data_IF_085790242051
#
_entry.id   IF_085790242051
#
_cell.length_a   1.000
_cell.length_b   1.000
_cell.length_c   1.000
_cell.angle_alpha   90.00
_cell.angle_beta   90.00
_cell.angle_gamma   90.00
#
_symmetry.space_group_name_H-M   'P 1'
#
loop_
_entity.id
_entity.type
_entity.pdbx_description
1 polymer ?
#
# COMPACT_ATOMS: atom_id res chain seq x y z
N UNK A 1 -30.87 -15.96 -4.58
CA UNK A 1 -30.16 -14.14 -5.39
C UNK A 1 -29.71 -14.95 -6.72
N UNK A 2 -30.94 -14.33 -7.63
CA UNK A 2 -30.07 -14.78 -9.29
C UNK A 2 -28.19 -14.31 -9.25
N UNK A 3 -27.52 -15.14 -9.01
CA UNK A 3 -26.40 -13.95 -9.26
C UNK A 3 -25.70 -13.89 -10.85
N UNK A 4 -26.48 -15.08 -11.88
CA UNK A 4 -26.71 -15.06 -13.29
C UNK A 4 -27.16 -14.12 -13.98
N UNK A 5 -27.97 -13.44 -13.39
CA UNK A 5 -28.84 -12.23 -14.02
C UNK A 5 -28.30 -11.12 -13.59
N UNK A 6 -27.52 -10.67 -12.62
CA UNK A 6 -26.29 -9.95 -12.66
C UNK A 6 -24.86 -9.36 -13.67
N UNK A 7 -25.57 -8.26 -14.32
CA UNK A 7 -24.91 -8.04 -15.41
C UNK A 7 -23.87 -6.94 -15.04
N UNK A 8 -22.80 -7.54 -13.97
CA UNK A 8 -21.56 -6.87 -13.42
C UNK A 8 -20.83 -5.69 -14.79
N UNK A 9 -21.37 -4.54 -15.03
CA UNK A 9 -21.22 -3.56 -16.20
C UNK A 9 -19.85 -3.05 -15.13
N UNK A 10 -18.46 -3.71 -15.46
CA UNK A 10 -17.14 -2.88 -15.16
C UNK A 10 -16.76 -1.37 -15.95
N UNK A 11 -17.13 -0.30 -14.62
CA UNK A 11 -17.31 1.08 -15.23
C UNK A 11 -15.64 1.31 -14.83
N UNK A 12 -14.62 2.00 -15.81
CA UNK A 12 -14.17 2.71 -15.67
C UNK A 12 -14.12 3.67 -14.40
N UNK A 13 -13.35 3.43 -13.35
CA UNK A 13 -12.95 4.42 -11.92
C UNK A 13 -12.03 5.28 -12.38
N UNK A 14 -12.15 6.63 -11.97
CA UNK A 14 -11.24 7.61 -12.29
C UNK A 14 -10.15 7.36 -10.39
N UNK A 15 -9.15 8.00 -11.07
CA UNK A 15 -8.12 7.85 -9.86
C UNK A 15 -8.74 8.45 -8.64
N UNK A 16 -9.75 9.65 -8.62
CA UNK A 16 -10.16 9.86 -7.59
C UNK A 16 -11.38 9.32 -6.36
N UNK A 17 -12.43 8.48 -7.42
CA UNK A 17 -13.35 7.46 -6.70
C UNK A 17 -12.55 6.62 -6.18
N UNK A 18 -11.24 5.98 -6.96
CA UNK A 18 -10.32 4.59 -6.40
C UNK A 18 -9.93 4.99 -5.27
N UNK A 19 -9.11 6.18 -5.16
CA UNK A 19 -8.66 6.75 -3.56
C UNK A 19 -10.41 7.09 -3.00
N UNK A 20 -10.63 7.83 -2.79
CA UNK A 20 -12.24 7.98 -1.83
C UNK A 20 -12.52 6.14 -1.39
N UNK A 21 -13.00 5.57 -2.62
CA UNK A 21 -12.55 3.72 -2.45
C UNK A 21 -11.48 3.05 -1.68
N UNK A 22 -10.74 3.30 -1.57
CA UNK A 22 -9.82 3.40 -0.53
C UNK A 22 -9.75 3.84 0.61
N UNK A 23 -10.40 4.99 0.78
CA UNK A 23 -10.81 5.42 2.49
C UNK A 23 -11.68 4.54 2.67
N UNK A 24 -12.73 4.68 2.19
CA UNK A 24 -13.88 3.80 2.08
C UNK A 24 -13.90 2.65 3.24
N UNK A 25 -12.98 1.59 2.34
CA UNK A 25 -12.29 0.48 2.52
C UNK A 25 -11.82 0.18 3.66
N UNK A 26 -10.46 1.61 3.75
CA UNK A 26 -10.16 1.26 5.03
C UNK A 26 -10.62 1.90 6.39
N UNK A 27 -11.94 2.27 6.66
CA UNK A 27 -12.97 2.97 7.85
C UNK A 27 -13.95 1.79 7.70
N UNK A 28 -14.32 1.04 6.77
CA UNK A 28 -15.66 0.25 6.52
C UNK A 28 -14.88 -1.23 6.94
N UNK A 29 -15.16 -2.12 5.80
CA UNK A 29 -14.51 -3.43 5.42
C UNK A 29 -13.67 -3.62 6.39
N UNK A 30 -12.29 -3.19 6.45
CA UNK A 30 -11.03 -3.70 6.79
C UNK A 30 -11.11 -2.77 7.77
N UNK A 31 -11.77 -1.79 8.51
CA UNK A 31 -11.00 -1.17 9.61
C UNK A 31 -10.55 -2.07 11.14
N UNK A 32 -11.46 -2.70 11.47
CA UNK A 32 -11.39 -3.72 12.59
C UNK A 32 -9.61 -4.67 12.65
N UNK A 33 -9.82 -4.92 11.32
CA UNK A 33 -8.61 -5.71 10.73
C UNK A 33 -6.84 -4.93 10.42
N UNK A 34 -7.38 -3.93 9.89
CA UNK A 34 -6.23 -2.97 9.84
C UNK A 34 -5.96 -2.37 11.05
N UNK A 35 -6.55 -1.84 12.28
CA UNK A 35 -6.38 -1.60 13.33
C UNK A 35 -5.61 -2.34 14.14
N UNK A 36 -5.82 -4.12 14.29
CA UNK A 36 -5.47 -4.95 14.85
C UNK A 36 -3.70 -5.12 14.07
N UNK A 37 -3.95 -4.89 13.06
CA UNK A 37 -2.63 -5.02 11.92
C UNK A 37 -1.72 -3.83 12.16
N UNK A 38 -2.38 -2.95 12.51
CA UNK A 38 -1.58 -1.40 12.52
C UNK A 38 -1.04 -1.21 14.23
N UNK A 39 -1.54 -1.63 15.20
CA UNK A 39 -1.10 -1.66 16.27
C UNK A 39 -0.03 -2.81 16.09
N UNK A 40 0.23 -4.19 15.89
CA UNK A 40 1.06 -4.94 15.39
C UNK A 40 2.34 -4.67 14.88
N UNK A 41 2.08 -3.71 14.09
CA UNK A 41 3.53 -3.78 12.76
C UNK A 41 3.59 -2.12 12.70
N UNK A 42 2.77 -1.34 13.15
CA UNK A 42 3.90 0.15 12.57
C UNK A 42 2.98 0.95 13.53
N UNK A 43 2.68 0.68 15.04
CA UNK A 43 2.67 1.06 16.17
C UNK A 43 4.32 0.96 16.76
N UNK A 44 4.35 -0.52 16.53
CA UNK A 44 6.07 -0.49 16.86
C UNK A 44 6.96 -0.08 16.15
N UNK A 45 6.59 0.24 14.76
CA UNK A 45 7.45 0.83 14.37
C UNK A 45 7.73 2.51 14.51
N UNK A 46 6.69 3.40 14.35
CA UNK A 46 6.28 4.06 14.97
C UNK A 46 7.43 4.61 16.41
N UNK A 47 7.28 3.44 17.46
CA UNK A 47 7.58 3.97 17.97
C UNK A 47 9.26 3.62 18.53
N UNK A 48 10.08 2.76 17.64
CA UNK A 48 11.13 2.75 17.23
C UNK A 48 11.66 4.22 16.74
N UNK A 49 11.15 4.76 15.48
CA UNK A 49 11.49 5.82 14.88
C UNK A 49 11.51 6.85 16.52
N UNK A 50 10.69 7.12 17.15
CA UNK A 50 10.47 7.32 18.11
C UNK A 50 11.67 7.98 19.31
N UNK A 51 11.70 6.15 19.48
CA UNK A 51 13.14 5.83 20.33
C UNK A 51 14.44 6.35 20.14
N UNK A 52 13.89 6.17 18.27
CA UNK A 52 15.41 6.51 17.40
C UNK A 52 16.10 8.57 18.05
N UNK A 53 14.54 8.85 17.58
CA UNK A 53 14.43 10.49 17.94
C UNK A 53 15.50 11.10 19.32
N UNK A 54 14.46 10.03 20.65
CA UNK A 54 14.47 10.97 21.91
C UNK A 54 15.34 10.40 22.62
N UNK A 55 15.57 8.89 22.82
CA UNK A 55 16.27 8.34 23.15
C UNK A 55 18.24 7.86 22.71
N UNK A 56 18.02 7.97 21.42
CA UNK A 56 19.31 7.81 20.97
C UNK A 56 19.85 9.71 20.45
N UNK A 57 19.06 10.24 20.17
CA UNK A 57 19.11 11.60 19.54
C UNK A 57 19.85 11.79 18.08
N UNK A 58 18.93 10.98 17.27
CA UNK A 58 19.32 10.78 16.13
C UNK A 58 19.11 12.05 14.97
N UNK A 59 19.52 12.26 14.25
CA UNK A 59 18.69 13.47 13.53
C UNK A 59 17.91 12.96 12.89
N UNK A 60 16.66 13.69 12.73
CA UNK A 60 15.51 14.06 12.04
C UNK A 60 15.75 13.48 10.57
N UNK A 61 16.55 13.72 9.45
CA UNK A 61 16.81 13.27 8.15
C UNK A 61 16.88 11.21 8.41
N UNK A 62 17.86 10.81 9.43
CA UNK A 62 18.21 9.55 9.75
C UNK A 62 16.85 8.96 10.22
N UNK A 63 16.17 9.79 11.46
CA UNK A 63 14.93 8.76 11.86
C UNK A 63 13.53 8.82 10.73
N UNK A 64 13.68 9.71 9.54
CA UNK A 64 12.58 9.67 8.48
C UNK A 64 13.24 8.58 7.73
N UNK A 65 14.63 8.24 7.41
CA UNK A 65 15.18 7.62 6.69
C UNK A 65 15.10 6.02 7.54
N UNK A 66 14.98 6.00 8.72
CA UNK A 66 14.42 4.78 9.23
C UNK A 66 13.07 4.66 8.95
N UNK A 67 12.09 5.97 9.62
CA UNK A 67 10.57 5.65 9.21
C UNK A 67 10.40 5.21 7.60
N UNK A 68 11.01 5.63 6.87
CA UNK A 68 10.59 5.11 4.96
C UNK A 68 11.46 3.51 4.77
N UNK A 69 12.99 3.06 5.62
CA UNK A 69 12.91 1.75 5.65
C UNK A 69 11.97 0.65 6.41
N UNK A 70 11.10 0.98 7.54
CA UNK A 70 10.43 0.40 8.36
C UNK A 70 8.97 0.21 7.13
N UNK A 71 8.73 1.48 6.70
CA UNK A 71 7.45 1.79 6.46
C UNK A 71 7.14 0.75 5.49
N UNK A 72 8.47 0.92 3.95
CA UNK A 72 8.29 0.26 3.29
C UNK A 72 8.03 -1.55 2.44
N UNK A 73 8.55 -2.07 4.19
CA UNK A 73 8.07 -3.61 3.68
C UNK A 73 6.83 -3.95 4.88
N UNK A 74 6.28 -3.20 5.79
CA UNK A 74 5.07 -2.61 6.29
C UNK A 74 4.10 -2.89 5.27
N UNK A 75 4.32 -2.04 4.33
CA UNK A 75 3.44 -1.93 3.34
C UNK A 75 3.12 -3.39 2.90
N UNK A 76 3.55 -4.11 2.62
CA UNK A 76 3.30 -6.01 2.37
C UNK A 76 2.49 -6.29 2.70
N UNK A 77 2.33 -6.31 4.24
CA UNK A 77 1.35 -7.03 5.21
C UNK A 77 -0.02 -6.32 4.89
N UNK A 78 -0.06 -5.28 4.60
CA UNK A 78 -1.29 -4.67 3.92
C UNK A 78 -1.65 -4.73 2.85
N UNK A 79 -0.77 -4.77 2.21
CA UNK A 79 -0.95 -5.58 0.42
C UNK A 79 -1.64 -6.49 0.59
N UNK A 80 -1.30 -7.75 1.37
CA UNK A 80 -2.00 -9.12 1.58
C UNK A 80 -3.40 -9.05 2.18
N UNK A 81 -3.49 -8.29 3.30
CA UNK A 81 -4.60 -8.07 4.09
C UNK A 81 -6.22 -7.68 3.30
N UNK A 82 -4.98 -6.72 1.97
CA UNK A 82 -6.48 -6.12 1.12
C UNK A 82 -6.71 -7.55 0.30
N UNK A 83 -5.45 -8.15 -0.38
CA UNK A 83 -6.25 -9.25 -1.50
C UNK A 83 -6.56 -10.23 -0.81
N UNK A 84 -6.70 -10.42 0.30
CA UNK A 84 -7.47 -11.85 0.87
C UNK A 84 -8.75 -10.97 1.13
N UNK A 85 -8.92 -9.65 2.14
CA UNK A 85 -10.60 -9.16 2.47
C UNK A 85 -11.59 -9.14 1.45
N UNK A 86 -11.12 -8.82 0.30
CA UNK A 86 -11.50 -8.62 -1.05
C UNK A 86 -11.96 -9.87 -1.75
N UNK A 87 -11.68 -11.30 -1.21
CA UNK A 87 -12.37 -12.54 -1.63
C UNK A 87 -12.69 -13.05 -0.63
N UNK A 88 -12.49 -13.42 0.61
CA UNK A 88 -13.31 -13.66 2.09
C UNK A 88 -13.41 -12.67 2.82
N UNK A 89 -14.81 -12.93 3.70
CA UNK A 89 -15.39 -12.62 4.13
C UNK A 89 -15.06 -12.30 5.52
N UNK A 90 -13.91 -13.09 6.40
CA UNK A 90 -13.95 -13.34 7.55
C UNK A 90 -12.06 -13.50 7.23
N UNK A 91 -11.24 -13.17 7.55
CA UNK A 91 -9.43 -12.78 7.42
C UNK A 91 -9.22 -12.71 8.35
N UNK A 92 -8.42 -13.90 9.13
CA UNK A 92 -7.63 -13.39 10.25
C UNK A 92 -5.95 -13.03 10.60
N UNK A 93 -5.71 -12.19 11.78
CA UNK A 93 -4.29 -11.37 11.62
C UNK A 93 -3.36 -12.24 11.20
N UNK A 94 -3.70 -13.34 11.72
CA UNK A 94 -2.37 -14.62 12.14
C UNK A 94 -2.12 -15.13 10.46
N UNK A 95 -2.94 -15.41 9.62
CA UNK A 95 -3.09 -15.91 8.16
C UNK A 95 -2.17 -14.40 7.62
N UNK A 96 -2.87 -12.95 7.43
CA UNK A 96 -2.22 -12.61 6.87
C UNK A 96 -0.54 -12.50 7.44
N UNK A 97 -0.33 -12.60 8.58
CA UNK A 97 1.39 -12.49 8.72
C UNK A 97 2.22 -13.12 8.19
N UNK A 98 1.20 -14.65 8.32
CA UNK A 98 2.12 -15.89 8.19
C UNK A 98 2.12 -16.17 6.92
N UNK A 99 1.28 -15.31 5.75
CA UNK A 99 1.57 -15.45 4.25
C UNK A 99 2.50 -14.92 4.11
N UNK A 100 2.76 -13.27 4.63
CA UNK A 100 3.76 -12.55 4.60
C UNK A 100 5.03 -13.04 4.74
N UNK A 101 4.88 -13.63 5.82
CA UNK A 101 6.01 -14.34 6.29
C UNK A 101 6.63 -15.35 5.47
N UNK A 102 5.86 -16.10 5.46
CA UNK A 102 6.35 -16.78 4.02
C UNK A 102 6.94 -16.29 2.59
N UNK A 103 6.66 -15.42 2.32
CA UNK A 103 7.33 -14.78 1.56
C UNK A 103 8.58 -13.13 1.78
N UNK A 104 8.51 -13.09 2.68
CA UNK A 104 9.34 -11.81 3.04
C UNK A 104 10.68 -11.95 2.52
N UNK A 105 11.75 -12.67 2.33
CA UNK A 105 12.61 -12.97 1.81
C UNK A 105 12.71 -12.64 0.51
N UNK A 106 11.83 -13.35 -0.91
CA UNK A 106 11.71 -12.59 -1.65
C UNK A 106 11.06 -11.48 -2.13
N UNK A 107 10.20 -11.12 -1.24
CA UNK A 107 9.84 -9.31 -0.93
C UNK A 107 11.06 -8.89 -0.60
N UNK A 108 11.47 -8.94 0.29
CA UNK A 108 12.73 -7.80 0.60
C UNK A 108 13.39 -7.74 -0.44
N UNK A 109 13.73 -9.42 -1.45
CA UNK A 109 14.88 -9.21 -3.03
C UNK A 109 14.11 -8.13 -3.72
N UNK A 110 12.91 -8.10 -3.74
CA UNK A 110 12.21 -7.43 -4.63
C UNK A 110 12.18 -5.82 -4.43
N UNK A 111 12.11 -5.63 -2.89
CA UNK A 111 11.99 -4.17 -2.71
C UNK A 111 13.95 -3.44 -2.86
N UNK A 112 14.80 -4.10 -2.44
CA UNK A 112 15.89 -3.88 -2.87
C UNK A 112 16.17 -4.10 -4.38
N UNK A 113 15.72 -4.70 -5.05
CA UNK A 113 16.16 -4.65 -6.48
C UNK A 113 14.95 -3.09 -7.00
N UNK A 114 14.22 -3.16 -6.66
CA UNK A 114 12.91 -1.89 -7.01
C UNK A 114 14.15 -0.76 -6.50
N UNK A 115 14.59 -0.56 -5.33
CA UNK A 115 14.87 0.63 -4.92
C UNK A 115 16.30 1.29 -4.98
N UNK A 116 17.64 -0.39 -5.68
CA UNK A 116 18.33 0.07 -6.86
C UNK A 116 17.74 0.70 -8.16
N UNK A 117 16.82 0.51 -8.46
CA UNK A 117 16.45 0.65 -9.52
C UNK A 117 15.89 1.93 -9.86
N UNK A 118 15.41 2.84 -8.86
CA UNK A 118 15.16 3.68 -8.23
C UNK A 118 16.34 4.63 -8.47
N UNK A 119 16.95 4.53 -7.33
CA UNK A 119 18.29 5.27 -7.38
C UNK A 119 18.95 5.07 -8.53
N UNK A 120 19.22 4.61 -9.52
CA UNK A 120 19.79 4.43 -10.94
C UNK A 120 19.27 5.40 -11.48
N UNK A 121 17.65 5.06 -12.01
CA UNK A 121 16.84 5.64 -12.38
C UNK A 121 17.09 7.82 -12.05
N UNK A 122 17.33 7.66 -10.37
CA UNK A 122 17.42 8.83 -9.75
C UNK A 122 18.80 9.63 -10.43
N UNK A 123 19.98 8.60 -10.73
CA UNK A 123 20.78 9.37 -10.99
C UNK A 123 20.77 10.11 -12.00
N UNK A 124 19.84 10.07 -13.38
CA UNK A 124 19.25 10.94 -14.32
C UNK A 124 18.87 12.15 -13.84
N UNK A 125 18.98 12.91 -12.65
CA UNK A 125 18.14 13.59 -12.03
C UNK A 125 18.06 14.50 -12.86
N UNK A 126 18.86 15.38 -14.08
CA UNK A 126 18.79 16.69 -15.34
C UNK A 126 17.58 15.95 -15.84
N UNK A 127 17.06 14.85 -16.00
CA UNK A 127 15.92 14.26 -17.00
C UNK A 127 14.56 14.40 -15.96
N UNK A 128 13.94 15.14 -15.42
CA UNK A 128 13.14 15.05 -14.34
C UNK A 128 11.80 13.55 -14.81
N UNK A 129 11.77 13.58 -15.98
CA UNK A 129 11.12 12.24 -17.13
C UNK A 129 11.07 11.23 -17.08
N UNK A 130 12.54 11.01 -16.40
CA UNK A 130 13.03 9.42 -15.78
C UNK A 130 13.06 8.97 -14.95
N UNK A 131 12.89 9.80 -13.86
CA UNK A 131 12.85 9.25 -12.15
C UNK A 131 11.06 8.92 -12.32
N UNK A 132 10.53 9.96 -12.63
CA UNK A 132 9.01 10.05 -12.63
C UNK A 132 8.54 8.58 -13.43
N UNK A 133 9.22 8.41 -14.66
CA UNK A 133 8.85 6.80 -15.23
C UNK A 133 9.43 5.67 -14.94
N UNK A 134 10.18 5.75 -14.24
CA UNK A 134 10.88 4.38 -13.53
C UNK A 134 9.96 4.45 -12.23
N UNK A 135 10.11 5.30 -11.74
CA UNK A 135 9.14 5.14 -10.39
C UNK A 135 7.55 4.79 -10.62
N UNK A 136 7.01 5.20 -11.61
CA UNK A 136 5.95 4.13 -12.59
C UNK A 136 5.90 2.82 -12.62
N UNK A 137 6.86 2.65 -13.30
CA UNK A 137 7.64 1.40 -13.48
C UNK A 137 7.48 0.20 -12.14
N UNK A 138 7.91 0.48 -11.32
CA UNK A 138 8.00 -0.08 -10.21
C UNK A 138 6.88 -0.01 -8.84
N UNK A 139 5.68 0.64 -9.45
CA UNK A 139 4.44 0.87 -8.54
C UNK A 139 3.46 -0.39 -7.76
N UNK A 140 3.73 -1.02 -8.86
CA UNK A 140 2.92 -2.58 -8.94
C UNK A 140 4.08 -4.03 -8.11
N UNK A 141 4.94 -3.47 -7.73
CA UNK A 141 6.30 -4.37 -7.30
C UNK A 141 5.87 -5.53 -6.65
N UNK A 142 5.25 -5.00 -5.29
CA UNK A 142 4.63 -5.48 -4.11
C UNK A 142 3.81 -6.58 -4.44
N UNK A 143 2.68 -5.87 -5.25
CA UNK A 143 1.38 -6.82 -5.43
C UNK A 143 1.76 -7.92 -6.48
N UNK A 144 2.66 -8.04 -7.36
CA UNK A 144 3.62 -8.91 -8.38
C UNK A 144 4.23 -9.59 -8.01
N UNK A 145 5.02 -9.12 -6.45
CA UNK A 145 5.61 -10.24 -4.98
C UNK A 145 5.01 -10.84 -4.55
N UNK A 146 3.94 -10.02 -4.00
CA UNK A 146 3.41 -11.01 -2.83
C UNK A 146 1.82 -11.86 -3.09
N UNK A 147 1.27 -11.12 -3.87
CA UNK A 147 -0.15 -12.03 -4.66
C UNK A 147 0.23 -12.68 -5.68
N UNK A 148 0.96 -12.27 -6.80
CA UNK A 148 1.35 -13.80 -8.01
C UNK A 148 2.26 -14.64 -7.56
N UNK A 149 2.80 -14.66 -6.55
CA UNK A 149 3.73 -15.09 -6.22
C UNK A 149 5.60 -14.91 -7.24
N UNK A 150 5.71 -14.02 -8.25
CA UNK A 150 6.42 -13.60 -8.70
C UNK A 150 8.15 -13.65 -7.63
N UNK A 151 9.19 -14.07 -8.59
CA UNK A 151 10.50 -13.73 -8.26
C UNK A 151 10.64 -11.88 -8.03
N UNK A 152 11.94 -11.82 -7.03
CA UNK A 152 12.57 -10.42 -6.85
C UNK A 152 12.13 -9.54 -8.95
N UNK A 153 13.21 -10.04 -9.70
CA UNK A 153 13.32 -9.40 -11.04
C UNK A 153 12.07 -9.89 -11.33
N UNK A 154 11.37 -10.88 -11.94
CA UNK A 154 10.24 -10.94 -11.92
C UNK A 154 9.23 -10.16 -11.85
N UNK A 155 8.98 -9.85 -10.59
CA UNK A 155 8.11 -8.75 -9.84
C UNK A 155 8.45 -7.37 -10.80
N UNK A 156 9.17 -6.88 -11.04
CA UNK A 156 9.84 -5.73 -11.54
C UNK A 156 9.28 -5.76 -13.01
N UNK A 157 9.60 -6.77 -13.97
CA UNK A 157 9.28 -7.00 -15.14
C UNK A 157 7.90 -7.12 -15.39
N UNK A 158 6.72 -7.79 -14.41
CA UNK A 158 5.39 -7.74 -13.92
C UNK A 158 4.85 -6.55 -14.11
N UNK A 159 5.69 -5.71 -13.01
CA UNK A 159 5.07 -4.46 -12.55
C UNK A 159 5.37 -3.37 -14.19
N UNK A 160 6.59 -3.37 -14.53
CA UNK A 160 6.59 -2.95 -15.97
C UNK A 160 5.78 -3.15 -17.00
N UNK A 161 5.86 -4.02 -16.99
CA UNK A 161 4.60 -4.52 -18.42
C UNK A 161 3.40 -4.03 -18.41
N UNK A 162 2.88 -4.00 -17.04
CA UNK A 162 1.25 -3.78 -16.88
C UNK A 162 1.38 -1.98 -16.88
N UNK A 163 2.34 -1.65 -16.84
CA UNK A 163 2.25 -0.08 -16.93
C UNK A 163 2.89 0.46 -18.72
N UNK A 164 3.01 0.04 -19.47
CA UNK A 164 3.51 -0.44 -21.14
C UNK A 164 1.94 0.35 -21.42
N UNK A 165 2.37 1.71 -21.80
CA UNK A 165 1.39 2.67 -22.88
C UNK A 165 1.00 3.28 -21.43
N UNK A 166 0.61 3.38 -20.43
CA UNK A 166 0.19 3.91 -19.19
C UNK A 166 0.87 4.21 -18.26
N UNK A 167 1.94 5.03 -18.30
CA UNK A 167 2.99 5.30 -17.30
C UNK A 167 2.68 6.55 -16.93
N UNK A 168 1.90 7.65 -17.70
CA UNK A 168 1.13 8.88 -17.37
C UNK A 168 0.42 8.85 -16.40
N UNK A 169 -0.73 7.76 -16.20
CA UNK A 169 -1.76 7.42 -15.47
C UNK A 169 -1.43 6.59 -14.01
N UNK A 170 0.29 5.91 -14.02
CA UNK A 170 0.30 5.20 -13.01
C UNK A 170 1.08 6.44 -12.21
N UNK A 171 1.83 7.09 -12.81
CA UNK A 171 2.45 8.05 -12.04
C UNK A 171 1.89 9.06 -11.54
N UNK A 172 0.68 9.32 -12.10
CA UNK A 172 -0.54 10.42 -11.48
C UNK A 172 -0.68 10.16 -10.34
N UNK A 173 -1.32 8.72 -10.36
CA UNK A 173 -1.77 7.89 -9.10
C UNK A 173 -0.77 7.79 -8.16
N UNK A 174 0.17 7.71 -8.57
CA UNK A 174 1.68 7.60 -7.62
C UNK A 174 2.14 9.10 -6.86
N UNK A 175 1.84 10.13 -7.39
CA UNK A 175 1.84 11.56 -7.39
C UNK A 175 0.41 11.60 -6.12
N UNK A 176 -0.64 11.89 -6.23
CA UNK A 176 -1.91 11.84 -6.09
C UNK A 176 -1.70 11.05 -4.76
N UNK A 177 -1.39 9.51 -4.18
CA UNK A 177 -0.66 9.01 -2.97
C UNK A 177 0.21 9.78 -2.26
N UNK A 178 0.96 10.20 -2.64
CA UNK A 178 1.90 11.24 -2.06
C UNK A 178 1.76 12.01 -2.03
N UNK A 179 0.66 12.53 -2.09
CA UNK A 179 -0.14 14.13 -1.83
C UNK A 179 -0.94 13.43 -0.42
N UNK A 180 -2.01 12.46 -0.90
CA UNK A 180 -2.07 11.98 0.40
C UNK A 180 -1.64 11.18 2.09
N UNK A 181 -0.52 11.17 1.58
CA UNK A 181 1.13 11.08 2.74
C UNK A 181 0.96 12.53 3.17
N UNK A 182 1.32 13.34 2.18
CA UNK A 182 1.79 14.45 3.03
C UNK A 182 0.40 15.07 3.74
N UNK A 183 -0.90 14.60 3.13
CA UNK A 183 -1.90 14.94 4.02
C UNK A 183 -2.18 14.35 5.41
N UNK A 184 -1.87 13.34 5.54
CA UNK A 184 -2.03 12.74 6.81
C UNK A 184 -0.85 12.86 7.80
N UNK A 185 0.50 13.38 6.93
CA UNK A 185 1.77 13.58 7.99
C UNK A 185 0.89 15.37 8.71
N UNK A 186 0.53 16.14 7.82
CA UNK A 186 0.23 17.15 7.63
C UNK A 186 -0.66 17.44 8.81
N UNK A 187 -1.71 16.85 8.46
CA UNK A 187 -2.65 16.62 9.18
C UNK A 187 -2.34 15.91 10.97
N UNK A 188 -1.86 15.11 11.45
CA UNK A 188 -1.35 14.80 12.45
C UNK A 188 -0.33 15.56 13.08
N UNK A 189 0.21 16.19 12.57
CA UNK A 189 1.42 17.70 12.77
C UNK A 189 0.26 18.93 13.19
N UNK A 190 -0.46 19.10 12.63
CA UNK A 190 -1.77 20.52 12.62
C UNK A 190 -2.75 20.03 13.72
N UNK A 191 -3.09 18.93 13.90
CA UNK A 191 -4.04 18.47 15.05
C UNK A 191 -3.41 17.95 16.11
N UNK A 192 -2.17 17.25 16.48
CA UNK A 192 -2.33 17.04 17.50
C UNK A 192 -1.00 17.66 17.95
N UNK A 193 0.53 18.00 17.25
CA UNK A 193 1.11 19.09 18.03
C UNK A 193 0.78 20.66 17.76
N UNK A 194 0.17 20.95 17.44
CA UNK A 194 -0.48 22.73 16.87
C UNK A 194 -1.48 22.14 17.83
N UNK A 195 -2.67 21.90 17.45
CA UNK A 195 -3.61 21.56 18.16
C UNK A 195 -4.04 21.22 19.49
N UNK A 196 -3.94 19.87 19.77
CA UNK A 196 -3.58 19.43 21.04
C UNK A 196 -2.95 19.99 21.88
N UNK A 197 -1.54 19.97 21.95
CA UNK A 197 -0.54 19.91 22.76
C UNK A 197 0.09 21.82 22.65
N UNK A 198 0.00 22.46 21.81
CA UNK A 198 0.55 23.18 22.24
C UNK A 198 -0.77 24.12 22.12
N UNK A 199 -1.61 24.62 21.38
CA UNK A 199 -3.12 25.41 21.68
C UNK A 199 -3.87 25.30 22.80
N UNK A 200 -4.35 23.71 23.24
CA UNK A 200 -4.93 23.18 23.53
C UNK A 200 -4.88 23.06 25.32
N UNK A 201 -3.39 22.35 25.37
CA UNK A 201 -2.63 22.04 26.37
C UNK A 201 -1.66 23.22 27.04
N UNK A 202 -1.41 24.11 26.01
CA UNK A 202 0.00 24.72 26.48
C UNK A 202 1.05 23.98 27.10
N UNK A 203 1.78 23.36 26.74
CA UNK A 203 2.75 22.55 26.63
C UNK A 203 3.64 22.43 25.67
N UNK A 204 3.46 23.33 24.99
CA UNK A 204 4.46 23.57 23.45
C UNK A 204 4.90 22.47 22.73
N UNK A 205 5.74 22.34 22.09
CA UNK A 205 6.34 21.13 21.11
C UNK A 205 7.47 19.94 21.62
N UNK A 206 6.53 19.18 22.94
CA UNK A 206 7.21 18.56 23.15
C UNK A 206 7.72 16.79 22.09
N UNK A 207 7.07 16.86 20.96
CA UNK A 207 7.15 15.96 19.94
C UNK A 207 7.94 16.20 19.30
N UNK A 208 8.64 17.38 19.19
CA UNK A 208 8.85 17.86 18.27
C UNK A 208 8.04 19.24 17.51
N UNK A 209 8.62 19.55 16.47
CA UNK A 209 7.85 20.17 15.05
C UNK A 209 8.90 20.07 13.75
N UNK A 210 7.47 19.62 12.76
CA UNK A 210 7.72 19.28 11.54
C UNK A 210 8.74 20.93 10.69
N UNK A 211 7.88 21.93 11.14
CA UNK A 211 8.37 23.04 10.43
C UNK A 211 9.71 23.82 10.77
N UNK A 212 9.90 23.41 12.04
CA UNK A 212 11.44 23.92 12.70
C UNK A 212 12.61 23.19 12.81
N UNK A 213 12.24 21.79 13.24
CA UNK A 213 13.25 21.19 13.09
C UNK A 213 13.00 19.85 12.52
N UNK A 214 12.28 20.21 10.87
CA UNK A 214 12.16 18.94 10.78
C UNK A 214 11.59 17.57 10.20
N UNK A 215 10.98 17.40 11.50
CA UNK A 215 10.19 16.00 12.06
C UNK A 215 9.79 16.69 12.97
N UNK A 216 8.84 15.43 13.56
CA UNK A 216 8.21 14.97 14.43
C UNK A 216 7.19 14.31 14.99
N UNK A 217 7.23 13.20 16.11
CA UNK A 217 6.47 12.48 16.47
C UNK A 217 5.12 12.31 15.72
N UNK A 218 4.24 13.11 16.19
CA UNK A 218 3.30 13.59 15.42
C UNK A 218 3.06 13.12 13.64
N UNK A 219 3.91 13.67 13.16
CA UNK A 219 4.36 13.72 11.90
C UNK A 219 4.86 12.36 11.24
N UNK A 220 5.92 11.43 12.03
CA UNK A 220 5.80 10.13 11.99
C UNK A 220 4.77 9.53 12.35
N UNK A 221 3.80 10.00 13.37
CA UNK A 221 2.57 9.41 13.56
C UNK A 221 1.63 9.01 12.33
N UNK A 222 1.51 10.41 11.37
CA UNK A 222 0.81 10.99 10.57
C UNK A 222 1.19 9.85 9.40
N UNK A 223 2.58 9.78 9.00
CA UNK A 223 3.37 9.08 8.20
C UNK A 223 2.91 7.34 8.28
N UNK A 224 3.08 6.51 9.41
CA UNK A 224 2.54 5.31 9.48
C UNK A 224 0.83 5.24 9.11
N UNK A 225 -0.01 6.09 9.64
CA UNK A 225 -1.28 6.11 9.42
C UNK A 225 -1.85 6.21 7.91
N UNK A 226 -0.82 6.49 6.98
CA UNK A 226 -0.86 6.51 5.86
C UNK A 226 -0.58 5.24 5.14
N UNK A 227 -0.07 4.40 5.63
CA UNK A 227 0.40 3.32 4.97
C UNK A 227 -0.48 1.90 4.64
N UNK A 228 -1.32 1.54 5.59
CA UNK A 228 -2.74 1.14 4.92
C UNK A 228 -3.95 1.65 3.66
N UNK A 229 -3.61 2.75 3.71
CA UNK A 229 -4.67 3.51 2.76
C UNK A 229 -4.12 3.61 1.55
N UNK A 230 -2.52 3.96 1.79
CA UNK A 230 -1.52 3.69 0.54
C UNK A 230 -1.96 2.50 0.02
N UNK A 231 -1.26 1.51 1.08
CA UNK A 231 -1.51 -0.16 0.32
C UNK A 231 -2.60 -0.73 -0.26
N UNK A 232 -3.69 -0.22 0.11
CA UNK A 232 -4.98 -0.58 -0.40
C UNK A 232 -5.52 0.08 -1.71
N UNK A 233 -4.97 1.67 -1.81
CA UNK A 233 -4.87 2.68 -3.20
C UNK A 233 -4.55 2.05 -4.28
N UNK A 234 -3.04 1.30 -4.05
CA UNK A 234 -2.44 1.08 -4.60
C UNK A 234 -2.63 -0.47 -5.34
N UNK A 235 -3.12 -1.46 -4.28
CA UNK A 235 -3.85 -2.41 -5.03
C UNK A 235 -4.94 -2.45 -5.29
N UNK A 236 -6.06 -1.45 -4.96
CA UNK A 236 -7.11 -1.00 -5.81
C UNK A 236 -7.01 -0.55 -7.47
N UNK A 237 -6.01 0.36 -7.62
CA UNK A 237 -5.27 0.42 -8.94
C UNK A 237 -4.66 -0.60 -9.61
N UNK A 238 -3.71 -1.51 -8.94
CA UNK A 238 -3.57 -2.95 -9.49
C UNK A 238 -4.63 -3.73 -9.66
N UNK A 239 -5.80 -3.98 -9.31
CA UNK A 239 -6.72 -4.77 -9.96
C UNK A 239 -7.56 -4.07 -11.09
N UNK A 240 -7.64 -3.24 -10.88
CA UNK A 240 -8.33 -2.18 -11.83
C UNK A 240 -7.48 -2.45 -13.27
N UNK A 241 -6.08 -2.17 -13.07
CA UNK A 241 -4.87 -2.75 -14.36
C UNK A 241 -5.23 -4.13 -14.52
N UNK A 242 -4.93 -4.57 -13.93
CA UNK A 242 -5.42 -6.59 -14.25
C UNK A 242 -6.48 -7.01 -15.06
N UNK A 243 -7.78 -6.31 -14.66
CA UNK A 243 -9.03 -6.71 -15.19
C UNK A 243 -8.98 -5.76 -16.36
N UNK A 244 -8.41 -5.05 -16.63
CA UNK A 244 -8.50 -4.36 -17.77
C UNK A 244 -7.32 -5.05 -19.17
N UNK A 245 -5.99 -5.48 -18.42
CA UNK A 245 -5.11 -5.92 -19.89
C UNK A 245 -5.02 -7.11 -19.53
N UNK A 246 -5.10 -7.77 -18.63
CA UNK A 246 -5.10 -9.60 -18.63
C UNK A 246 -6.79 -10.12 -19.19
N UNK A 247 -7.71 -9.48 -19.01
CA UNK A 247 -8.71 -9.96 -19.13
C UNK A 247 -9.44 -10.66 -18.23
N UNK A 248 -8.42 -10.41 -16.74
CA UNK A 248 -9.17 -10.87 -15.61
C UNK A 248 -10.35 -11.32 -15.11
N UNK A 249 -11.52 -10.62 -15.76
CA UNK A 249 -12.95 -11.07 -15.45
C UNK A 249 -13.19 -11.94 -16.25
N UNK A 250 -12.77 -12.23 -17.52
CA UNK A 250 -12.75 -13.37 -18.42
C UNK A 250 -12.56 -14.61 -17.97
N UNK A 251 -11.55 -14.81 -17.33
CA UNK A 251 -10.62 -16.04 -16.36
C UNK A 251 -11.61 -15.82 -15.15
N UNK A 252 -11.62 -15.11 -14.14
CA UNK A 252 -12.81 -15.44 -13.22
C UNK A 252 -14.04 -16.44 -13.62
N UNK A 253 -14.70 -15.34 -15.11
CA UNK A 253 -16.01 -15.95 -15.24
C UNK A 253 -15.59 -17.51 -15.80
N UNK A 254 -14.50 -17.81 -16.50
CA UNK A 254 -13.98 -19.25 -16.75
C UNK A 254 -13.98 -20.06 -15.36
N UNK A 255 -13.35 -19.83 -14.62
CA UNK A 255 -13.03 -20.36 -13.22
C UNK A 255 -14.53 -20.61 -12.50
N UNK A 256 -15.38 -20.12 -12.63
CA UNK A 256 -16.28 -19.76 -11.89
C UNK A 256 -17.56 -20.75 -13.00
N UNK A 257 -17.67 -20.88 -13.99
CA UNK A 257 -18.04 -22.16 -14.95
C UNK A 257 -17.40 -23.44 -14.57
N UNK A 258 -16.13 -23.89 -14.64
CA UNK A 258 -15.39 -24.68 -14.24
C UNK A 258 -15.61 -25.53 -12.81
N UNK A 259 -15.66 -24.43 -11.79
CA UNK A 259 -16.08 -25.00 -10.64
C UNK A 259 -17.98 -25.37 -10.55
N UNK A 260 -18.71 -24.72 -11.09
CA UNK A 260 -19.96 -25.36 -11.15
C UNK A 260 -20.12 -26.48 -12.11
N UNK A 261 -19.74 -26.54 -13.14
CA UNK A 261 -19.40 -28.25 -14.19
C UNK A 261 -18.67 -28.62 -13.10
N UNK A 262 -17.79 -28.84 -12.02
CA UNK A 262 -17.43 -29.80 -11.15
C UNK A 262 -18.48 -30.45 -10.09
N UNK A 263 -19.23 -29.56 -9.24
CA UNK A 263 -20.17 -29.53 -8.63
C UNK A 263 -21.53 -30.40 -9.21
N UNK A 264 -21.46 -30.32 -10.19
CA UNK A 264 -22.65 -30.75 -11.14
C UNK A 264 -22.24 -32.74 -11.24
N UNK A 265 -21.08 -32.14 -11.40
CA UNK A 265 -20.47 -34.25 -11.88
C UNK A 265 -20.03 -34.54 -10.49
N UNK A 266 -20.13 -34.09 -9.40
CA UNK A 266 -19.98 -34.33 -8.14
C UNK A 266 -20.56 -35.04 -7.44
N UNK A 267 -22.37 -34.49 -7.64
CA UNK A 267 -23.66 -34.66 -7.33
C UNK A 267 -24.37 -35.54 -8.30
N UNK A 268 -23.99 -35.47 -9.88
CA UNK A 268 -24.73 -36.33 -10.59
C UNK A 268 -23.69 -38.08 -10.06
N UNK A 269 -22.67 -38.35 -9.60
CA UNK A 269 -22.16 -39.44 -9.15
C UNK A 269 -22.19 -40.00 -7.84
N UNK A 270 -23.38 -39.00 -6.82
CA UNK A 270 -23.98 -39.65 -5.69
C UNK A 270 -25.59 -40.13 -5.55
#
# INVERSE_FOLDING_TARGET
>A
MKLDAARIVLRPRSMAELLDLALRFCSEPAAKLYAKLGALTLLPAWLLCCAAAFLLDWSWVDVWLLAVALATPIQGVFTVAVGRKMFAEEVSVGEVLLQFWRRFFPYMGALIVSRLFLGLGGLGFFTVILPIWVWARVAYVHEACLLEQASAVGSLTRAGNMIKGRAPGAAGMLLLMTLGVCAFVLSAELLINNGLLEFLLQVGTPLGSLFYSGGSAAALFGFFLAVPFWSTARFLSYIDQRTRLDGWDIQLRFMAIQAADADEHERGAA
#
